data_IF_911525028897
#
_entry.id   IF_911525028897
#
_cell.length_a   1.000
_cell.length_b   1.000
_cell.length_c   1.000
_cell.angle_alpha   90.00
_cell.angle_beta   90.00
_cell.angle_gamma   90.00
#
_symmetry.space_group_name_H-M   'P 1'
#
loop_
_entity.id
_entity.type
_entity.pdbx_description
1 polymer ?
#
# COMPACT_ATOMS: atom_id res chain seq x y z
N UNK A 1 1.07 24.72 78.16
CA UNK A 1 0.64 23.35 77.05
C UNK A 1 0.24 24.07 75.93
N UNK A 2 0.64 23.17 74.67
CA UNK A 2 0.88 23.22 73.08
C UNK A 2 1.64 24.48 72.08
N UNK A 3 1.75 23.99 71.44
CA UNK A 3 3.05 24.65 70.37
C UNK A 3 2.26 24.88 69.38
N UNK A 4 2.92 25.54 68.26
CA UNK A 4 2.16 26.50 67.36
C UNK A 4 2.94 25.72 65.64
N UNK A 5 1.11 26.21 64.62
CA UNK A 5 1.46 25.20 63.07
C UNK A 5 2.13 26.46 62.94
N UNK A 6 2.80 26.86 62.04
CA UNK A 6 3.62 27.30 60.98
C UNK A 6 2.42 27.17 59.77
N UNK A 7 2.50 27.91 58.60
CA UNK A 7 2.64 27.94 57.45
C UNK A 7 2.93 29.51 56.45
N UNK A 8 3.96 30.08 55.86
CA UNK A 8 4.08 31.12 55.55
C UNK A 8 3.41 31.05 53.80
N UNK A 9 2.91 31.84 53.72
CA UNK A 9 2.54 32.00 52.10
C UNK A 9 3.40 33.53 51.34
N UNK A 10 4.70 32.88 51.27
CA UNK A 10 5.09 34.04 50.50
C UNK A 10 5.58 33.61 49.08
N UNK A 11 4.60 34.27 47.80
CA UNK A 11 5.63 35.24 47.01
C UNK A 11 5.80 34.82 45.61
N UNK A 12 5.60 35.37 44.43
CA UNK A 12 6.10 35.53 43.38
C UNK A 12 5.69 34.92 41.89
N UNK A 13 5.09 35.55 40.73
CA UNK A 13 5.55 34.52 39.64
C UNK A 13 4.38 35.41 38.67
N UNK A 14 4.62 36.85 38.34
CA UNK A 14 3.94 37.43 37.17
C UNK A 14 3.72 36.92 35.69
N UNK A 15 3.52 37.59 34.93
CA UNK A 15 1.93 37.93 33.94
C UNK A 15 2.46 37.71 32.75
N UNK A 16 1.74 36.93 31.86
CA UNK A 16 1.39 36.93 29.97
C UNK A 16 -0.46 37.15 29.95
N UNK A 17 0.30 38.20 29.03
CA UNK A 17 -0.91 39.06 28.76
C UNK A 17 -1.65 38.22 27.43
N UNK A 18 -3.10 38.27 27.57
CA UNK A 18 -3.91 38.04 26.36
C UNK A 18 -3.41 38.66 25.14
N UNK A 19 -3.32 37.93 24.15
CA UNK A 19 -3.11 38.35 22.31
C UNK A 19 -3.57 37.47 21.65
N UNK A 20 -4.92 37.47 21.09
CA UNK A 20 -5.12 36.94 19.86
C UNK A 20 -5.95 38.15 19.57
N UNK A 21 -5.61 39.13 19.11
CA UNK A 21 -6.23 40.04 18.07
C UNK A 21 -6.55 39.61 17.04
N UNK A 22 -8.01 40.09 16.16
CA UNK A 22 -8.57 39.41 15.29
C UNK A 22 -7.97 39.52 13.52
N UNK A 23 -8.68 38.54 13.00
CA UNK A 23 -8.52 39.25 11.54
C UNK A 23 -9.17 38.55 11.20
N UNK A 24 -10.28 39.60 10.25
CA UNK A 24 -11.34 38.72 9.46
C UNK A 24 -11.04 38.19 8.15
N UNK A 25 -11.26 37.28 7.51
CA UNK A 25 -11.43 37.09 6.21
C UNK A 25 -10.23 36.55 5.68
N UNK A 26 -10.37 35.27 5.06
CA UNK A 26 -9.91 35.08 3.61
C UNK A 26 -10.75 33.71 3.34
N UNK A 27 -12.18 34.11 2.34
CA UNK A 27 -13.09 33.35 1.12
C UNK A 27 -11.76 32.86 0.36
N UNK A 28 -11.76 31.89 0.06
CA UNK A 28 -11.39 31.66 -1.45
C UNK A 28 -12.15 29.73 -1.59
N UNK A 29 -12.87 28.97 -2.09
CA UNK A 29 -13.92 28.57 -2.24
C UNK A 29 -12.63 27.63 -3.47
N UNK A 30 -12.10 26.23 -3.05
CA UNK A 30 -11.65 25.56 -4.55
C UNK A 30 -12.71 24.96 -4.93
N UNK A 31 -12.60 25.25 -6.44
CA UNK A 31 -14.01 24.84 -6.72
C UNK A 31 -13.30 23.30 -8.04
N UNK A 32 -14.38 22.52 -7.61
CA UNK A 32 -13.96 20.84 -8.31
C UNK A 32 -13.68 21.04 -9.57
N UNK A 33 -11.85 19.97 -9.84
CA UNK A 33 -11.57 20.04 -10.96
C UNK A 33 -11.94 18.59 -11.27
N UNK A 34 -13.10 18.35 -11.72
CA UNK A 34 -12.90 16.91 -12.60
C UNK A 34 -12.94 16.56 -13.88
N UNK A 35 -11.59 16.06 -13.98
CA UNK A 35 -10.91 16.08 -14.83
C UNK A 35 -11.48 14.77 -15.84
N UNK A 36 -12.20 14.45 -16.50
CA UNK A 36 -12.94 13.43 -17.22
C UNK A 36 -11.81 13.18 -18.41
N UNK A 37 -11.31 12.09 -18.87
CA UNK A 37 -10.14 12.14 -19.61
C UNK A 37 -10.29 10.75 -20.43
N UNK A 38 -11.36 10.54 -21.09
CA UNK A 38 -11.29 9.34 -22.14
C UNK A 38 -11.19 9.89 -23.45
N UNK A 39 -10.28 8.90 -24.26
CA UNK A 39 -10.41 8.26 -25.49
C UNK A 39 -9.40 8.48 -26.11
N UNK A 40 -8.91 6.91 -26.38
CA UNK A 40 -8.54 6.28 -27.75
C UNK A 40 -7.24 7.15 -28.53
N UNK A 41 -6.14 6.21 -28.93
CA UNK A 41 -5.70 6.11 -30.36
C UNK A 41 -5.06 4.41 -30.24
N UNK A 42 -5.99 3.98 -31.36
CA UNK A 42 -5.10 2.17 -31.37
C UNK A 42 -4.33 2.43 -32.59
N UNK A 43 -2.60 2.18 -32.77
CA UNK A 43 -1.81 1.95 -33.90
C UNK A 43 -1.73 0.38 -34.32
N UNK A 44 -2.37 0.33 -35.42
CA UNK A 44 -2.36 -0.79 -36.14
C UNK A 44 -1.01 -1.11 -36.93
N UNK A 45 -0.25 -2.17 -36.42
CA UNK A 45 0.74 -2.86 -37.13
C UNK A 45 0.32 -3.92 -37.81
N UNK A 46 0.35 -3.55 -39.80
CA UNK A 46 0.13 -4.49 -40.48
C UNK A 46 0.98 -5.68 -40.90
N UNK A 47 0.98 -6.83 -40.70
CA UNK A 47 1.98 -8.43 -40.92
C UNK A 47 1.11 -8.60 -42.25
N UNK A 48 1.41 -8.06 -43.14
CA UNK A 48 1.15 -8.78 -44.87
C UNK A 48 1.57 -10.27 -44.56
N UNK A 49 1.97 -11.30 -45.12
CA UNK A 49 2.39 -12.16 -46.05
C UNK A 49 0.74 -12.91 -46.69
N UNK A 50 0.79 -13.02 -47.79
CA UNK A 50 0.13 -13.76 -48.83
C UNK A 50 0.58 -15.14 -48.58
N UNK A 51 -0.54 -15.94 -49.38
CA UNK A 51 -0.62 -16.66 -50.19
C UNK A 51 -0.40 -18.03 -49.94
N UNK A 52 -0.84 -19.45 -50.77
CA UNK A 52 -1.56 -19.45 -51.53
C UNK A 52 -2.30 -20.74 -51.46
N UNK A 53 -3.65 -20.94 -52.46
CA UNK A 53 -4.25 -22.67 -52.57
C UNK A 53 -3.39 -23.95 -53.08
N UNK A 54 -3.27 -24.93 -52.53
CA UNK A 54 -3.08 -25.98 -52.98
C UNK A 54 -3.97 -27.21 -52.40
N UNK A 55 -4.68 -27.49 -53.22
CA UNK A 55 -5.26 -28.76 -52.85
C UNK A 55 -4.51 -29.63 -53.59
N UNK A 56 -4.76 -31.04 -53.15
CA UNK A 56 -3.95 -32.23 -54.10
C UNK A 56 -5.37 -33.55 -53.79
N UNK A 57 -6.46 -33.63 -54.42
CA UNK A 57 -7.24 -34.66 -53.93
C UNK A 57 -6.35 -35.89 -54.77
N UNK A 58 -6.14 -36.87 -54.05
CA UNK A 58 -6.25 -38.21 -54.55
C UNK A 58 -6.93 -39.20 -53.61
N UNK A 59 -7.56 -40.07 -53.90
CA UNK A 59 -8.53 -41.10 -53.62
C UNK A 59 -7.87 -42.09 -54.25
N UNK A 60 -7.87 -43.70 -54.13
CA UNK A 60 -7.95 -44.06 -52.25
C UNK A 60 -7.05 -45.30 -52.56
N UNK A 61 -6.74 -45.96 -51.48
CA UNK A 61 -6.22 -46.68 -51.23
C UNK A 61 -6.53 -48.00 -49.53
N UNK A 62 -6.74 -48.91 -49.54
CA UNK A 62 -7.01 -49.75 -48.56
C UNK A 62 -6.63 -50.30 -47.23
N UNK A 63 -7.15 -50.76 -46.33
CA UNK A 63 -6.99 -50.77 -44.36
C UNK A 63 -6.20 -51.67 -44.43
N UNK A 64 -4.69 -50.91 -44.01
CA UNK A 64 -3.98 -51.45 -43.26
C UNK A 64 -3.96 -51.68 -41.60
N UNK A 65 -4.35 -52.50 -40.74
CA UNK A 65 -4.86 -52.77 -39.53
C UNK A 65 -2.71 -52.45 -39.38
N UNK A 66 -2.65 -51.43 -38.65
CA UNK A 66 -1.63 -51.16 -37.54
C UNK A 66 -1.80 -50.40 -36.09
N UNK A 67 -1.72 -51.55 -35.32
CA UNK A 67 -1.93 -50.64 -33.77
C UNK A 67 -0.78 -50.57 -33.35
N UNK A 68 -0.28 -48.97 -33.75
CA UNK A 68 0.48 -48.12 -33.29
C UNK A 68 0.08 -47.86 -32.43
N UNK A 69 0.36 -47.94 -30.82
CA UNK A 69 0.59 -47.60 -29.95
C UNK A 69 0.28 -45.70 -29.63
N UNK A 70 -0.03 -44.89 -29.67
CA UNK A 70 0.09 -43.62 -29.54
C UNK A 70 0.86 -43.47 -27.93
N UNK A 71 2.23 -43.05 -27.69
CA UNK A 71 2.67 -42.70 -26.37
C UNK A 71 1.51 -41.42 -26.20
N UNK A 72 0.55 -41.88 -25.21
CA UNK A 72 -0.02 -40.37 -24.41
C UNK A 72 0.67 -39.50 -23.94
N UNK A 73 1.89 -38.58 -24.76
CA UNK A 73 2.50 -37.19 -24.19
C UNK A 73 1.40 -36.40 -23.44
N UNK A 74 1.57 -36.69 -21.97
CA UNK A 74 1.06 -36.18 -20.70
C UNK A 74 1.79 -34.80 -21.67
N UNK A 75 1.10 -34.12 -22.19
CA UNK A 75 1.59 -32.33 -22.45
C UNK A 75 1.46 -31.87 -20.89
N UNK A 76 2.65 -31.91 -20.27
CA UNK A 76 3.15 -31.31 -18.59
C UNK A 76 2.90 -29.58 -18.90
N UNK A 77 1.84 -28.84 -19.35
CA UNK A 77 1.45 -27.82 -19.30
C UNK A 77 2.68 -27.53 -18.25
N UNK A 78 3.99 -26.35 -18.66
CA UNK A 78 4.48 -25.31 -17.77
C UNK A 78 3.85 -24.78 -16.87
N UNK A 79 3.92 -25.27 -15.54
CA UNK A 79 3.67 -24.29 -14.27
C UNK A 79 3.76 -23.30 -14.47
N UNK A 80 3.35 -22.26 -14.88
CA UNK A 80 3.46 -20.75 -15.08
C UNK A 80 4.23 -20.40 -13.63
N UNK A 81 5.11 -20.41 -13.39
CA UNK A 81 5.91 -19.77 -12.28
C UNK A 81 4.81 -18.01 -11.91
N UNK A 82 3.71 -18.31 -11.24
CA UNK A 82 2.60 -17.37 -10.61
C UNK A 82 3.95 -17.18 -9.47
N UNK A 83 4.55 -15.89 -9.48
CA UNK A 83 4.86 -14.84 -8.74
C UNK A 83 3.92 -14.66 -7.71
N UNK A 84 4.20 -15.15 -6.81
CA UNK A 84 3.22 -14.78 -5.39
C UNK A 84 3.48 -14.28 -4.38
N UNK A 85 2.83 -13.54 -3.99
CA UNK A 85 3.50 -13.09 -2.18
C UNK A 85 3.29 -14.31 -1.13
N UNK A 86 3.91 -14.52 -0.57
CA UNK A 86 3.87 -15.02 0.92
C UNK A 86 3.73 -14.02 2.05
N UNK A 87 2.52 -14.49 2.78
CA UNK A 87 2.50 -13.71 3.92
C UNK A 87 3.66 -14.45 5.05
N UNK A 88 3.68 -12.98 5.24
CA UNK A 88 5.09 -13.26 6.73
C UNK A 88 4.71 -12.62 7.77
N UNK A 89 3.95 -12.05 8.24
CA UNK A 89 3.15 -11.32 9.57
C UNK A 89 1.57 -11.31 9.17
N UNK A 90 0.99 -11.06 10.35
CA UNK A 90 -0.27 -10.44 10.40
C UNK A 90 -1.41 -11.46 9.86
N UNK A 91 -2.83 -10.83 9.19
CA UNK A 91 -3.59 -10.05 9.74
C UNK A 91 -3.23 -9.73 11.26
N UNK A 92 -2.81 -8.74 11.95
CA UNK A 92 -2.77 -8.14 13.49
C UNK A 92 -2.63 -6.62 13.96
N UNK A 93 -3.05 -6.57 14.92
CA UNK A 93 -3.01 -4.95 15.73
C UNK A 93 -1.23 -4.29 14.99
N UNK A 94 -1.21 -3.71 15.06
CA UNK A 94 0.51 -2.83 15.05
C UNK A 94 -0.15 -1.56 15.21
N UNK A 95 0.14 -0.55 16.23
CA UNK A 95 0.84 1.15 16.34
C UNK A 95 1.68 1.16 15.81
N UNK A 96 1.29 2.05 14.50
CA UNK A 96 2.72 2.95 13.59
C UNK A 96 2.19 4.29 14.74
N UNK A 97 4.11 4.82 15.11
CA UNK A 97 4.20 5.85 16.00
C UNK A 97 5.18 6.86 15.44
N UNK A 98 4.89 8.12 15.91
CA UNK A 98 6.20 8.79 15.58
C UNK A 98 7.37 8.93 16.01
N UNK A 99 7.72 8.01 16.44
CA UNK A 99 9.18 7.14 16.53
C UNK A 99 9.25 6.56 15.98
N UNK A 100 8.91 6.23 14.98
CA UNK A 100 8.44 5.21 13.49
C UNK A 100 8.43 3.76 13.99
N UNK A 101 8.41 2.88 13.02
CA UNK A 101 7.71 1.82 13.17
C UNK A 101 8.82 0.75 11.98
N UNK A 102 9.18 -0.53 12.32
CA UNK A 102 9.65 -1.09 11.41
C UNK A 102 9.53 -2.37 11.33
N UNK A 103 8.94 -2.34 9.65
CA UNK A 103 7.86 -3.89 9.28
C UNK A 103 8.77 -4.39 8.63
N UNK A 104 10.46 -4.74 8.26
CA UNK A 104 11.21 -5.99 7.75
C UNK A 104 11.56 -6.69 9.18
N UNK A 105 11.70 -5.91 10.32
CA UNK A 105 11.66 -6.88 11.52
C UNK A 105 10.12 -7.73 11.46
N UNK A 106 10.32 -8.85 11.72
CA UNK A 106 9.37 -9.95 11.65
C UNK A 106 9.31 -10.65 13.18
N UNK A 107 8.37 -10.61 14.23
CA UNK A 107 7.39 -9.32 14.20
C UNK A 107 7.76 -7.92 14.38
N UNK A 108 6.74 -7.19 13.73
CA UNK A 108 7.47 -5.82 13.62
C UNK A 108 7.52 -4.80 14.71
N UNK A 109 8.63 -4.36 14.55
CA UNK A 109 8.73 -3.55 16.01
C UNK A 109 9.45 -2.16 16.33
N UNK A 110 9.55 -1.16 17.40
CA UNK A 110 9.35 0.39 16.70
C UNK A 110 10.66 0.30 17.48
N UNK A 111 11.82 -0.09 16.82
CA UNK A 111 13.31 -0.45 17.26
C UNK A 111 14.32 -0.48 15.77
N UNK A 112 14.91 0.54 15.29
CA UNK A 112 16.15 0.71 14.47
C UNK A 112 15.02 -0.09 13.32
N UNK A 113 16.10 0.38 12.32
CA UNK A 113 15.04 -0.15 10.77
C UNK A 113 13.98 0.34 10.14
N UNK A 114 13.54 2.09 10.36
CA UNK A 114 12.16 2.14 10.51
C UNK A 114 11.90 2.30 9.17
N UNK A 115 10.42 1.99 8.97
CA UNK A 115 9.77 2.43 7.58
C UNK A 115 8.97 3.30 7.49
N UNK A 116 8.00 3.30 8.29
CA UNK A 116 7.15 4.57 8.64
C UNK A 116 6.77 5.09 9.84
N UNK A 117 6.41 6.52 10.17
CA UNK A 117 6.11 7.03 11.23
C UNK A 117 4.60 7.76 11.28
N UNK A 118 3.56 7.60 11.73
CA UNK A 118 2.69 9.00 12.27
C UNK A 118 2.93 9.91 12.32
N UNK A 119 2.69 10.84 11.70
CA UNK A 119 2.79 12.62 11.89
C UNK A 119 1.83 13.03 13.00
N UNK A 120 0.25 12.45 12.81
CA UNK A 120 -0.49 12.81 13.59
C UNK A 120 -2.08 13.02 13.03
N UNK A 121 -1.38 13.17 11.50
CA UNK A 121 -2.62 13.73 10.30
C UNK A 121 -2.41 12.19 9.21
N UNK A 122 -1.20 11.40 8.96
CA UNK A 122 -1.16 10.76 8.25
C UNK A 122 0.28 10.02 8.43
N UNK A 123 1.13 9.17 7.51
CA UNK A 123 1.99 8.16 7.81
C UNK A 123 2.72 8.71 6.48
N UNK A 124 3.94 8.82 7.39
CA UNK A 124 5.55 9.62 6.17
C UNK A 124 6.44 7.93 6.24
N UNK A 125 7.16 8.00 5.16
CA UNK A 125 8.08 7.08 4.37
C UNK A 125 9.00 7.69 5.13
N UNK A 126 9.86 6.67 5.87
CA UNK A 126 11.29 6.26 6.22
C UNK A 126 12.11 5.50 5.22
N UNK A 127 13.33 5.37 5.28
CA UNK A 127 14.41 4.35 5.03
C UNK A 127 13.84 4.20 3.31
N UNK A 128 13.84 4.95 2.45
CA UNK A 128 13.27 4.37 1.04
C UNK A 128 12.24 3.92 1.09
N UNK A 129 10.99 3.40 2.01
CA UNK A 129 10.00 3.02 1.81
C UNK A 129 9.02 4.03 0.73
N UNK A 130 8.17 3.31 0.42
CA UNK A 130 7.27 3.90 -0.63
C UNK A 130 5.75 3.64 -0.10
N UNK A 131 5.05 4.42 0.34
CA UNK A 131 3.34 4.78 0.47
C UNK A 131 2.47 5.39 -0.77
N UNK A 132 1.53 4.71 -0.38
CA UNK A 132 -0.04 4.62 -1.40
C UNK A 132 -1.15 4.89 -0.80
N UNK A 133 -2.37 5.55 -1.15
CA UNK A 133 -3.30 5.48 -0.20
C UNK A 133 -4.22 4.22 -1.20
N UNK A 134 -4.85 3.14 -0.72
CA UNK A 134 -5.75 2.49 -1.07
C UNK A 134 -6.94 2.60 -1.22
N UNK A 135 -7.21 2.67 -2.64
CA UNK A 135 -8.89 3.62 -2.72
C UNK A 135 -9.97 2.96 -3.17
N UNK A 136 -10.21 1.70 -3.38
CA UNK A 136 -11.02 0.19 -4.00
C UNK A 136 -12.00 0.49 -2.45
N UNK A 137 -13.34 0.14 -2.90
CA UNK A 137 -14.14 -0.23 -1.71
C UNK A 137 -13.61 -1.41 -0.96
N UNK A 138 -12.74 -2.77 -1.01
CA UNK A 138 -12.65 -3.40 -0.66
C UNK A 138 -10.81 -3.89 0.20
N UNK A 139 -10.79 -4.10 1.01
CA UNK A 139 -9.24 -4.37 1.27
C UNK A 139 -9.12 -5.20 -0.10
N UNK A 140 -7.23 -4.88 -0.42
CA UNK A 140 -6.66 -4.79 -1.81
C UNK A 140 -5.45 -6.10 -1.40
N UNK A 141 -6.14 -6.85 -2.71
CA UNK A 141 -4.37 -7.99 -2.99
C UNK A 141 -3.13 -7.70 -3.20
N UNK A 142 -2.36 -8.56 -2.22
CA UNK A 142 -0.78 -8.06 -2.10
C UNK A 142 -0.33 -7.34 -3.42
N UNK A 143 -0.71 -7.94 -4.93
CA UNK A 143 -0.60 -7.45 -6.26
C UNK A 143 -0.94 -6.47 -6.49
N UNK A 144 -2.36 -6.07 -6.09
CA UNK A 144 -2.93 -5.12 -6.24
C UNK A 144 -2.09 -3.52 -5.75
N UNK A 145 -1.65 -4.22 -3.79
CA UNK A 145 -0.97 -3.24 -3.58
C UNK A 145 0.18 -2.26 -3.76
N UNK A 146 0.98 -3.52 -4.17
CA UNK A 146 2.11 -3.70 -4.88
C UNK A 146 2.31 -2.71 -6.39
N UNK A 147 1.18 -2.92 -6.81
CA UNK A 147 1.47 -2.08 -8.22
C UNK A 147 0.36 -0.83 -7.97
N UNK A 148 0.17 -0.26 -7.18
CA UNK A 148 -0.59 0.87 -6.46
C UNK A 148 0.57 2.05 -5.82
N UNK A 149 1.33 1.10 -4.81
CA UNK A 149 2.29 1.83 -4.29
C UNK A 149 3.65 1.98 -5.23
N UNK A 150 3.81 0.90 -6.22
CA UNK A 150 4.56 1.71 -7.71
C UNK A 150 4.04 2.86 -8.38
N UNK A 151 2.82 3.16 -8.61
CA UNK A 151 2.61 3.70 -9.29
C UNK A 151 2.07 5.67 -8.95
N UNK A 152 1.76 5.44 -7.63
CA UNK A 152 1.27 6.06 -6.81
C UNK A 152 2.54 7.08 -6.15
N UNK A 153 2.80 6.33 -5.33
CA UNK A 153 3.85 6.94 -4.28
C UNK A 153 5.22 7.65 -4.74
N UNK A 154 5.00 9.22 -4.06
CA UNK A 154 5.33 10.09 -4.32
C UNK A 154 6.96 10.21 -3.51
N UNK A 155 7.05 9.31 -2.46
CA UNK A 155 7.89 9.50 -1.13
C UNK A 155 7.39 10.36 -0.06
N UNK A 156 6.37 10.90 -0.25
CA UNK A 156 5.85 12.19 0.65
C UNK A 156 4.97 11.29 1.56
N UNK A 157 4.63 12.30 2.35
CA UNK A 157 3.16 11.54 3.35
C UNK A 157 2.14 11.31 2.99
N UNK A 158 1.45 10.20 3.33
CA UNK A 158 -0.03 9.58 2.49
C UNK A 158 -0.87 10.13 4.01
N UNK A 159 -2.35 10.83 3.74
CA UNK A 159 -3.13 11.55 4.75
C UNK A 159 -4.28 9.84 4.77
N UNK A 160 -4.06 9.68 5.76
CA UNK A 160 -4.62 8.45 6.57
C UNK A 160 -5.41 8.44 7.89
N UNK A 161 -6.85 8.74 7.60
CA UNK A 161 -8.07 9.03 7.89
C UNK A 161 -7.99 7.90 8.05
N UNK A 162 -9.28 7.79 10.04
CA UNK A 162 -9.62 6.30 10.17
C UNK A 162 -10.70 5.37 8.76
N UNK A 163 -10.15 4.21 9.16
CA UNK A 163 -11.48 3.34 7.64
C UNK A 163 -10.29 3.46 6.35
N UNK A 164 -8.94 4.58 6.53
CA UNK A 164 -8.00 4.01 5.54
C UNK A 164 -7.60 2.81 5.00
N UNK A 165 -6.74 2.17 3.93
CA UNK A 165 -5.98 1.50 3.53
C UNK A 165 -4.30 2.01 2.97
N UNK A 166 -3.35 1.73 3.27
CA UNK A 166 -2.20 2.19 2.92
C UNK A 166 -1.05 0.66 2.80
N UNK A 167 -0.84 0.67 1.63
CA UNK A 167 -0.05 0.29 0.81
C UNK A 167 1.66 0.55 0.82
N UNK A 168 2.05 0.28 1.10
CA UNK A 168 3.75 0.48 1.86
C UNK A 168 4.54 -0.74 1.29
N UNK A 169 5.83 -0.53 0.77
CA UNK A 169 6.86 -1.08 0.27
C UNK A 169 8.04 -0.88 0.90
N UNK A 170 8.45 -1.90 1.38
CA UNK A 170 10.16 -1.34 2.20
C UNK A 170 11.15 -0.98 1.29
N UNK A 171 12.02 -0.86 1.95
CA UNK A 171 13.09 -0.58 0.73
C UNK A 171 14.26 -2.51 0.92
N UNK A 172 13.63 -3.17 1.88
CA UNK A 172 13.88 -4.20 1.72
C UNK A 172 13.20 -5.47 0.82
N UNK A 173 11.76 -4.68 0.48
CA UNK A 173 11.00 -5.25 -0.64
C UNK A 173 9.83 -6.52 -0.21
N UNK A 174 9.24 -5.94 1.46
CA UNK A 174 8.70 -6.24 1.96
C UNK A 174 7.19 -5.36 1.29
N UNK A 175 6.20 -6.19 1.62
CA UNK A 175 4.91 -4.89 1.10
C UNK A 175 3.88 -5.58 2.33
N UNK A 176 3.17 -4.40 2.97
CA UNK A 176 2.62 -4.25 3.92
C UNK A 176 0.95 -3.09 3.37
N UNK A 177 0.15 -4.13 3.92
CA UNK A 177 -1.32 -3.90 3.94
C UNK A 177 -1.51 -3.45 5.21
N UNK A 178 -1.79 -1.84 5.11
CA UNK A 178 -2.02 -1.32 7.11
C UNK A 178 -3.41 -0.35 6.56
N UNK A 179 -4.43 -1.04 7.26
CA UNK A 179 -5.66 -0.23 7.51
C UNK A 179 -5.54 0.12 9.09
N UNK A 180 -6.29 1.40 8.65
CA UNK A 180 -6.18 2.71 9.76
C UNK A 180 -7.38 2.32 10.86
N UNK A 181 -7.30 1.70 11.93
CA UNK A 181 -8.34 1.77 13.09
C UNK A 181 -8.96 2.92 13.95
N UNK A 182 -7.76 3.38 14.42
CA UNK A 182 -8.21 4.79 15.43
C UNK A 182 -6.86 5.61 14.97
N UNK A 183 -6.78 7.17 15.75
CA UNK A 183 -5.93 7.94 15.40
C UNK A 183 -6.35 8.73 17.11
N UNK A 184 -4.77 8.68 17.09
CA UNK A 184 -4.47 9.43 18.52
C UNK A 184 -3.40 10.93 17.98
N UNK A 185 -4.21 11.89 17.65
CA UNK A 185 -3.48 12.95 16.87
C UNK A 185 -2.82 13.93 18.05
N UNK A 186 -2.77 13.76 19.38
CA UNK A 186 -2.46 14.43 20.42
C UNK A 186 -1.17 13.56 20.78
N UNK A 187 -0.94 12.54 20.49
CA UNK A 187 0.76 11.87 20.64
C UNK A 187 0.60 11.53 19.36
N UNK A 188 0.29 11.74 18.41
CA UNK A 188 0.77 11.09 17.16
C UNK A 188 1.18 9.28 17.00
N UNK A 189 0.13 8.61 17.57
CA UNK A 189 -0.13 7.07 17.35
C UNK A 189 -1.23 6.94 16.31
N UNK A 190 -1.03 5.71 15.71
CA UNK A 190 -2.31 5.54 14.67
C UNK A 190 -2.50 3.54 15.36
N UNK A 191 -3.42 2.94 15.49
CA UNK A 191 -3.79 1.97 15.94
C UNK A 191 -4.18 1.26 14.35
N UNK A 192 -3.68 0.21 14.02
CA UNK A 192 -3.75 -0.34 12.76
C UNK A 192 -4.23 -1.96 12.53
N UNK A 193 -4.77 -2.58 11.79
CA UNK A 193 -4.44 -4.30 11.42
C UNK A 193 -3.85 -4.43 9.80
N UNK A 194 -2.61 -4.82 10.24
CA UNK A 194 -1.40 -4.91 9.09
C UNK A 194 -1.40 -6.55 9.04
N UNK A 195 -0.80 -6.96 7.74
CA UNK A 195 -0.31 -7.14 7.33
C UNK A 195 1.10 -7.63 6.34
N UNK A 196 2.04 -8.32 6.51
CA UNK A 196 2.97 -8.03 5.27
C UNK A 196 3.21 -9.07 4.94
N UNK A 197 4.09 -8.96 3.54
CA UNK A 197 3.94 -10.16 2.48
C UNK A 197 6.07 -9.68 2.19
N UNK A 198 6.33 -11.00 1.72
CA UNK A 198 7.12 -11.30 0.32
C UNK A 198 6.80 -11.88 -0.52
N UNK A 199 7.16 -11.08 -1.70
CA UNK A 199 7.16 -11.77 -3.23
C UNK A 199 8.20 -13.02 -3.32
N UNK A 200 7.58 -14.21 -3.95
CA UNK A 200 7.92 -15.50 -4.02
C UNK A 200 8.42 -15.70 -5.14
#
# INVERSE_FOLDING_TARGET
>A
MAQPTENAEGAVGSPVKRFFTSLPGVMTGLAAVVTAGATIVGILFPHQSSDDRASPVATPSAPGSSTAATPSATASTPRAVQVGFRRLWGPAPLVVSNDGTDLTGIPPRNTGGLDLYDDGSGFGPMSGTRLAVWTGSTAPTPEQCLDVVQSQSSGADVQTPVGTTVCALTSAGELAIIRVLSLDTGSAFARTETSIWAKT
#
